data_IF_711217917860
#
_entry.id   IF_711217917860
#
_cell.length_a   1.000
_cell.length_b   1.000
_cell.length_c   1.000
_cell.angle_alpha   90.00
_cell.angle_beta   90.00
_cell.angle_gamma   90.00
#
_symmetry.space_group_name_H-M   'P 1'
#
loop_
_entity.id
_entity.type
_entity.pdbx_description
1 polymer ?
#
# COMPACT_ATOMS: atom_id res chain seq x y z
N UNK A 1 -38.00 35.48 -2.05
CA UNK A 1 -37.57 34.24 -2.76
C UNK A 1 -36.68 33.43 -2.06
N UNK A 2 -38.09 32.58 -1.21
CA UNK A 2 -37.65 31.68 -0.14
C UNK A 2 -38.13 30.17 -0.54
N UNK A 3 -39.33 29.93 -1.76
CA UNK A 3 -39.97 28.51 -1.29
C UNK A 3 -39.05 27.91 -2.56
N UNK A 4 -38.31 28.43 -3.49
CA UNK A 4 -37.56 27.34 -4.50
C UNK A 4 -36.34 26.84 -4.11
N UNK A 5 -35.27 27.54 -3.61
CA UNK A 5 -34.10 27.34 -2.53
C UNK A 5 -34.19 25.96 -1.93
N UNK A 6 -35.55 26.23 -1.33
CA UNK A 6 -35.65 25.48 0.38
C UNK A 6 -35.74 23.76 -0.62
N UNK A 7 -36.75 24.28 -1.66
CA UNK A 7 -37.19 22.62 -2.86
C UNK A 7 -36.06 22.31 -2.92
N UNK A 8 -34.96 22.44 -3.51
CA UNK A 8 -33.71 22.55 -4.11
C UNK A 8 -32.84 21.45 -3.15
N UNK A 9 -32.45 22.03 -2.20
CA UNK A 9 -31.80 21.83 -1.07
C UNK A 9 -32.73 20.35 -0.75
N UNK A 10 -33.70 20.22 -0.47
CA UNK A 10 -34.48 19.03 0.36
C UNK A 10 -33.91 18.15 -0.73
N UNK A 11 -34.36 18.21 -1.82
CA UNK A 11 -33.78 17.35 -3.05
C UNK A 11 -32.64 17.02 -3.03
N UNK A 12 -31.62 17.54 -2.83
CA UNK A 12 -30.32 17.11 -3.35
C UNK A 12 -29.88 16.39 -1.33
N UNK A 13 -30.55 16.79 -0.25
CA UNK A 13 -30.63 16.11 1.31
C UNK A 13 -30.74 14.58 1.04
N UNK A 14 -31.91 14.54 0.36
CA UNK A 14 -32.90 13.18 -0.04
C UNK A 14 -31.39 12.35 -0.71
N UNK A 15 -31.23 13.16 -1.93
CA UNK A 15 -29.99 12.32 -2.70
C UNK A 15 -28.99 11.94 -1.47
N UNK A 16 -28.33 12.98 -0.98
CA UNK A 16 -27.17 12.48 0.41
C UNK A 16 -27.45 11.43 1.12
N UNK A 17 -29.01 11.56 1.30
CA UNK A 17 -29.40 10.56 2.83
C UNK A 17 -29.53 9.31 2.39
N UNK A 18 -29.93 9.19 1.01
CA UNK A 18 -29.48 8.07 -0.17
C UNK A 18 -28.32 6.96 -0.29
N UNK A 19 -27.59 8.22 -0.61
CA UNK A 19 -26.06 7.64 -0.12
C UNK A 19 -25.42 7.27 0.50
N UNK A 20 -25.32 8.03 1.91
CA UNK A 20 -25.09 7.82 3.66
C UNK A 20 -26.02 6.42 4.21
N UNK A 21 -27.05 6.02 3.68
CA UNK A 21 -28.12 5.15 3.73
C UNK A 21 -28.00 5.07 5.69
N UNK A 22 -28.03 3.96 6.42
CA UNK A 22 -28.18 3.23 7.73
C UNK A 22 -26.93 4.40 9.05
N UNK A 23 -26.33 5.12 8.41
CA UNK A 23 -25.59 6.31 8.90
C UNK A 23 -26.37 7.54 9.40
N UNK A 24 -27.38 7.68 8.95
CA UNK A 24 -28.79 9.26 9.10
C UNK A 24 -29.17 8.27 10.48
N UNK A 25 -28.70 9.09 11.48
CA UNK A 25 -29.22 8.96 13.19
C UNK A 25 -28.27 8.43 14.07
N UNK A 26 -27.04 7.92 13.12
CA UNK A 26 -25.73 7.23 13.86
C UNK A 26 -24.84 7.90 13.71
N UNK A 27 -23.94 8.40 13.53
CA UNK A 27 -23.10 9.52 12.86
C UNK A 27 -23.32 11.04 12.57
N UNK A 28 -24.04 11.20 11.76
CA UNK A 28 -25.07 12.56 11.69
C UNK A 28 -26.54 12.83 11.63
N UNK A 29 -26.88 13.47 11.20
CA UNK A 29 -28.52 13.87 11.39
C UNK A 29 -28.77 14.68 9.86
N UNK A 30 -29.86 14.30 9.87
CA UNK A 30 -31.18 15.30 8.57
C UNK A 30 -30.64 16.83 8.47
N UNK A 31 -30.43 17.32 9.60
CA UNK A 31 -30.39 18.47 10.34
C UNK A 31 -29.35 19.07 9.92
N UNK A 32 -28.52 18.42 10.37
CA UNK A 32 -26.65 18.83 10.28
C UNK A 32 -26.57 18.80 9.08
N UNK A 33 -26.39 17.72 8.13
CA UNK A 33 -26.77 18.13 6.88
C UNK A 33 -27.06 18.80 6.18
N UNK A 34 -28.32 19.51 6.73
CA UNK A 34 -29.08 20.65 5.97
C UNK A 34 -28.24 21.96 6.12
N UNK A 35 -27.23 21.95 7.87
CA UNK A 35 -26.73 22.84 7.98
C UNK A 35 -25.80 23.40 7.65
N UNK A 36 -25.16 21.96 6.91
CA UNK A 36 -23.70 21.75 6.39
C UNK A 36 -23.41 22.15 4.60
N UNK A 37 -24.79 21.50 4.30
CA UNK A 37 -24.63 22.08 2.60
C UNK A 37 -24.87 23.42 2.60
N UNK A 38 -26.01 24.32 3.26
CA UNK A 38 -26.47 25.67 3.71
C UNK A 38 -25.56 26.52 3.72
N UNK A 39 -24.46 25.87 4.72
CA UNK A 39 -23.23 26.69 4.90
C UNK A 39 -22.11 26.63 3.25
N UNK A 40 -22.14 25.46 3.25
CA UNK A 40 -21.39 25.55 1.60
C UNK A 40 -21.84 26.66 0.47
N UNK A 41 -23.39 26.70 0.34
CA UNK A 41 -23.61 27.27 -0.55
C UNK A 41 -23.43 28.74 -0.12
N UNK A 42 -23.17 29.16 1.23
CA UNK A 42 -23.57 30.87 1.58
C UNK A 42 -21.86 31.00 1.12
N UNK A 43 -20.81 30.28 1.36
CA UNK A 43 -19.52 29.75 0.93
C UNK A 43 -19.63 30.09 -0.68
N UNK A 44 -20.41 30.01 -1.26
CA UNK A 44 -20.31 29.79 -3.42
C UNK A 44 -20.16 28.58 -3.71
N UNK A 45 -20.02 27.74 -2.48
CA UNK A 45 -19.40 26.35 -3.38
C UNK A 45 -20.02 25.87 -4.21
N UNK A 46 -19.87 25.27 -5.32
CA UNK A 46 -21.25 24.53 -6.25
C UNK A 46 -21.84 23.07 -5.31
N UNK A 47 -23.17 23.42 -5.68
CA UNK A 47 -23.95 22.13 -4.86
C UNK A 47 -23.24 20.50 -5.14
N UNK A 48 -23.08 20.35 -6.21
CA UNK A 48 -22.41 18.72 -6.72
C UNK A 48 -21.12 19.26 -6.01
N UNK A 49 -20.29 20.22 -5.71
CA UNK A 49 -18.78 20.10 -5.24
C UNK A 49 -19.14 19.60 -3.55
N UNK A 50 -20.31 21.10 -3.04
CA UNK A 50 -20.60 20.97 -1.42
C UNK A 50 -21.16 19.05 -1.31
N UNK A 51 -21.72 18.38 -2.17
CA UNK A 51 -23.05 17.36 -2.08
C UNK A 51 -21.77 16.19 -1.87
N UNK A 52 -20.87 16.03 -2.94
CA UNK A 52 -19.16 15.07 -3.09
C UNK A 52 -18.93 15.26 -1.62
N UNK A 53 -18.05 16.48 -0.71
CA UNK A 53 -17.73 16.74 0.26
C UNK A 53 -17.92 16.21 1.13
N UNK A 54 -19.83 16.26 1.74
CA UNK A 54 -20.60 16.10 2.76
C UNK A 54 -20.66 14.40 2.72
N UNK A 55 -20.78 13.91 0.96
CA UNK A 55 -20.47 12.54 1.11
C UNK A 55 -19.52 11.59 1.68
N UNK A 56 -18.28 12.23 0.54
CA UNK A 56 -16.92 11.86 1.42
C UNK A 56 -16.81 12.33 2.85
N UNK A 57 -17.53 12.88 3.84
CA UNK A 57 -17.04 13.27 5.25
C UNK A 57 -18.20 12.04 5.61
N UNK A 58 -19.10 11.71 6.16
CA UNK A 58 -19.56 11.13 6.29
C UNK A 58 -19.73 9.73 5.71
N UNK A 59 -19.75 9.53 4.59
CA UNK A 59 -19.54 8.23 4.03
C UNK A 59 -18.36 7.33 4.10
N UNK A 60 -17.23 7.96 4.69
CA UNK A 60 -16.32 7.64 4.74
C UNK A 60 -15.99 6.56 5.77
N UNK A 61 -16.93 5.79 6.56
CA UNK A 61 -16.82 4.69 7.55
C UNK A 61 -17.76 3.66 7.23
N UNK A 62 -17.74 2.81 6.20
CA UNK A 62 -18.41 2.24 5.20
C UNK A 62 -17.45 1.27 4.74
N UNK A 63 -16.75 0.11 5.58
CA UNK A 63 -16.35 -1.01 5.46
C UNK A 63 -16.75 -2.11 4.41
N UNK A 64 -18.59 -1.70 4.15
CA UNK A 64 -19.39 -2.07 3.70
C UNK A 64 -19.40 -1.78 2.21
N UNK A 65 -18.93 -0.53 1.53
CA UNK A 65 -18.92 -0.31 -0.38
C UNK A 65 -17.19 -0.04 -0.80
N UNK A 66 -16.43 -0.28 -0.15
CA UNK A 66 -14.82 -0.13 -0.58
C UNK A 66 -14.87 -1.29 -1.33
N UNK A 67 -14.66 -2.06 -2.36
CA UNK A 67 -14.25 -2.63 -3.01
C UNK A 67 -12.37 -3.04 -2.72
N UNK A 68 -12.16 -4.53 -2.17
CA UNK A 68 -11.12 -4.97 -2.39
C UNK A 68 -10.56 -4.66 -3.52
N UNK A 69 -9.02 -5.10 -3.70
CA UNK A 69 -8.73 -5.58 -5.03
C UNK A 69 -7.25 -6.30 -4.48
N UNK A 70 -7.04 -7.47 -4.93
CA UNK A 70 -5.85 -8.35 -4.34
C UNK A 70 -4.49 -7.58 -5.06
N UNK A 71 -2.90 -7.82 -4.59
CA UNK A 71 -2.25 -6.77 -5.10
C UNK A 71 -1.72 -7.16 -6.02
N UNK A 72 -2.15 -8.66 -6.72
CA UNK A 72 -1.89 -9.01 -7.93
C UNK A 72 -2.24 -8.51 -9.35
N UNK A 73 -3.46 -7.76 -9.01
CA UNK A 73 -4.90 -7.44 -9.87
C UNK A 73 -4.01 -5.53 -9.45
N UNK A 74 -3.33 -4.91 -9.02
CA UNK A 74 -2.91 -3.90 -8.99
C UNK A 74 -2.22 -3.84 -10.22
N UNK A 75 -2.50 -2.63 -11.06
CA UNK A 75 -1.50 -1.79 -12.44
C UNK A 75 -0.51 -0.77 -11.90
N UNK A 76 0.46 -0.29 -12.55
CA UNK A 76 0.92 0.87 -11.77
C UNK A 76 -0.14 1.91 -12.31
N UNK A 77 0.06 3.04 -11.32
CA UNK A 77 -0.34 4.79 -11.87
C UNK A 77 -1.65 4.39 -11.41
N UNK A 78 -2.33 3.69 -10.72
CA UNK A 78 -3.83 3.38 -10.16
C UNK A 78 -4.21 4.32 -9.13
N UNK A 79 -4.84 5.05 -8.72
CA UNK A 79 -5.37 5.70 -7.76
C UNK A 79 -6.53 5.04 -6.89
N UNK A 80 -6.98 5.56 -5.51
CA UNK A 80 -8.09 5.25 -4.93
C UNK A 80 -7.85 3.22 -4.67
N UNK A 81 -6.76 2.90 -4.31
CA UNK A 81 -6.41 1.34 -4.54
C UNK A 81 -6.67 1.13 -2.97
N UNK A 82 -7.85 0.17 -2.60
CA UNK A 82 -8.35 -0.36 -1.52
C UNK A 82 -7.75 -1.89 -1.18
N UNK A 83 -6.97 -2.31 0.23
CA UNK A 83 -6.38 -3.26 0.23
C UNK A 83 -6.67 -4.14 0.99
N UNK A 84 -6.28 -5.23 1.89
CA UNK A 84 -5.95 -6.05 2.77
C UNK A 84 -4.82 -7.04 2.67
N UNK A 85 -4.10 -6.48 3.53
CA UNK A 85 -2.45 -7.19 3.50
C UNK A 85 -1.77 -7.33 4.69
N UNK A 86 -0.67 -8.51 4.93
CA UNK A 86 0.04 -8.28 5.91
C UNK A 86 0.89 -7.74 5.61
N UNK A 87 1.46 -6.63 6.74
CA UNK A 87 3.06 -6.75 6.48
C UNK A 87 4.51 -7.40 6.75
N UNK A 88 4.98 -7.93 5.80
CA UNK A 88 6.29 -8.75 5.99
C UNK A 88 7.65 -7.80 6.27
N UNK A 89 7.78 -6.86 6.06
CA UNK A 89 8.64 -6.03 6.50
C UNK A 89 8.43 -4.41 6.55
N UNK A 90 8.96 -3.55 7.56
CA UNK A 90 8.83 -1.86 7.61
C UNK A 90 10.01 -1.21 8.03
N UNK A 91 10.67 -0.43 7.06
CA UNK A 91 11.54 -0.11 7.74
C UNK A 91 11.44 1.51 7.46
N UNK A 92 11.92 2.31 8.12
CA UNK A 92 12.44 3.90 8.23
C UNK A 92 13.56 4.08 7.35
N UNK A 93 13.53 5.41 6.64
CA UNK A 93 14.24 6.05 5.66
C UNK A 93 14.19 7.30 5.75
N UNK A 94 15.03 8.52 5.95
CA UNK A 94 14.93 9.63 5.73
C UNK A 94 15.30 10.09 4.45
N UNK A 95 14.77 10.91 3.98
CA UNK A 95 14.34 11.53 2.20
C UNK A 95 15.12 12.75 2.72
N UNK A 96 15.31 13.55 2.03
CA UNK A 96 15.18 15.33 1.41
C UNK A 96 14.69 15.23 -0.07
N UNK A 97 13.32 15.85 0.21
CA UNK A 97 12.35 16.20 -0.59
C UNK A 97 12.15 17.78 -0.73
N UNK A 98 12.99 18.64 -2.15
CA UNK A 98 12.98 20.01 -2.01
C UNK A 98 13.53 20.52 -0.95
N UNK A 99 14.82 20.09 -0.09
CA UNK A 99 15.53 21.10 0.90
C UNK A 99 14.89 20.48 1.67
N UNK A 100 13.69 19.86 2.55
CA UNK A 100 13.47 19.16 4.02
C UNK A 100 13.55 18.00 3.88
N UNK A 101 14.13 17.31 5.07
CA UNK A 101 14.27 16.25 5.47
C UNK A 101 12.60 15.83 6.17
N UNK A 102 12.75 14.62 5.25
CA UNK A 102 11.27 14.05 5.87
C UNK A 102 11.72 12.56 6.08
N UNK A 103 10.79 11.80 7.31
CA UNK A 103 10.87 10.41 7.41
C UNK A 103 10.11 9.74 6.81
N UNK A 104 10.32 9.10 6.46
CA UNK A 104 9.21 7.67 5.44
C UNK A 104 9.34 6.64 5.79
N UNK A 105 8.53 5.40 5.37
CA UNK A 105 8.44 4.50 5.89
C UNK A 105 8.12 3.46 4.37
N UNK A 106 9.33 2.06 4.45
CA UNK A 106 8.86 1.47 3.30
C UNK A 106 9.30 -0.17 4.04
N UNK A 107 8.87 -0.63 2.88
CA UNK A 107 8.66 -2.38 3.43
C UNK A 107 7.66 -3.15 2.25
N UNK A 108 7.50 -4.24 2.81
CA UNK A 108 6.44 -5.33 1.76
C UNK A 108 5.37 -5.38 2.46
N UNK A 109 4.45 -5.38 1.53
CA UNK A 109 2.89 -6.13 1.92
C UNK A 109 2.51 -7.14 1.66
N UNK A 110 2.05 -8.56 1.78
CA UNK A 110 1.46 -9.71 0.82
C UNK A 110 0.44 -9.82 1.29
N UNK A 111 -0.76 -10.10 0.50
CA UNK A 111 -1.44 -10.69 0.45
C UNK A 111 -1.83 -12.47 -0.30
N UNK A 112 -3.04 -13.18 0.00
CA UNK A 112 -2.96 -14.61 -0.34
C UNK A 112 -2.56 -14.48 -2.45
N UNK A 113 -2.30 -13.86 -2.93
CA UNK A 113 -2.25 -13.62 -4.27
C UNK A 113 -0.71 -13.06 -4.79
N UNK A 114 0.15 -12.20 -4.06
CA UNK A 114 1.58 -11.76 -4.60
C UNK A 114 2.01 -11.07 -2.89
N UNK A 115 3.32 -10.32 -2.98
CA UNK A 115 4.02 -9.82 -2.51
C UNK A 115 4.28 -8.12 -3.49
N UNK A 116 4.29 -7.36 -2.71
CA UNK A 116 4.02 -5.99 -3.63
C UNK A 116 4.92 -4.81 -2.58
N UNK A 117 5.91 -4.24 -2.88
CA UNK A 117 6.79 -3.36 -2.18
C UNK A 117 5.57 -2.16 -1.88
N UNK A 118 5.60 -1.19 -0.80
CA UNK A 118 5.30 -0.01 -0.58
C UNK A 118 5.91 1.12 0.08
N UNK A 119 5.27 2.40 -0.13
CA UNK A 119 6.34 3.49 0.36
C UNK A 119 5.02 4.51 1.22
N UNK A 120 5.41 4.34 2.40
CA UNK A 120 4.14 5.12 3.23
C UNK A 120 5.02 6.33 3.38
N UNK A 121 4.39 7.65 3.21
CA UNK A 121 4.56 9.07 3.28
C UNK A 121 4.85 9.65 5.07
N UNK A 122 4.37 8.86 5.31
CA UNK A 122 3.96 9.37 6.94
C UNK A 122 4.16 8.28 7.96
N UNK A 123 4.45 8.92 9.32
CA UNK A 123 4.08 7.25 10.27
C UNK A 123 2.42 6.92 10.58
N UNK A 124 2.25 5.64 10.17
CA UNK A 124 0.84 5.01 10.22
C UNK A 124 0.99 4.02 11.41
N UNK A 125 1.48 4.22 12.25
CA UNK A 125 1.96 2.88 13.18
C UNK A 125 1.82 1.78 12.83
N UNK A 126 2.50 1.38 11.58
CA UNK A 126 2.42 0.26 11.36
C UNK A 126 3.67 -0.79 11.75
N UNK A 127 3.29 -2.24 11.96
CA UNK A 127 4.28 -3.27 12.31
C UNK A 127 4.49 -4.33 11.83
N UNK A 128 5.78 -5.20 11.64
CA UNK A 128 5.91 -6.02 11.25
C UNK A 128 4.82 -7.39 11.67
N UNK A 129 3.91 -7.93 10.43
CA UNK A 129 3.40 -8.98 10.86
C UNK A 129 1.54 -8.76 10.77
N UNK A 130 1.64 -7.41 11.19
CA UNK A 130 0.14 -7.07 11.25
C UNK A 130 -0.38 -6.51 9.70
N UNK A 131 -1.63 -7.64 9.94
CA UNK A 131 -2.96 -7.72 8.91
C UNK A 131 -3.55 -6.59 8.75
N UNK A 132 -3.09 -5.24 7.49
CA UNK A 132 -4.06 -3.74 7.74
C UNK A 132 -5.04 -3.53 6.56
N UNK A 133 -5.92 -2.81 6.68
CA UNK A 133 -6.96 -2.53 5.77
C UNK A 133 -6.24 -1.35 5.34
N UNK A 134 -5.72 -1.40 3.80
CA UNK A 134 -5.39 0.30 3.66
C UNK A 134 -6.51 0.81 2.05
N UNK A 135 -7.23 2.07 2.75
CA UNK A 135 -7.82 2.77 1.99
C UNK A 135 -7.55 3.99 1.59
N UNK A 136 -7.85 4.07 0.11
CA UNK A 136 -7.19 5.08 -0.51
C UNK A 136 -5.64 5.53 -0.84
N UNK A 137 -5.04 4.35 -1.04
CA UNK A 137 -3.77 4.23 -1.57
C UNK A 137 -3.72 4.79 -2.96
N UNK A 138 -2.35 4.66 -3.43
CA UNK A 138 -2.10 4.70 -4.97
C UNK A 138 -1.26 3.94 -5.08
N UNK A 139 -1.03 3.61 -6.48
CA UNK A 139 0.73 3.09 -7.02
C UNK A 139 1.13 3.84 -7.84
N UNK A 140 2.72 3.61 -8.09
CA UNK A 140 3.25 3.89 -8.81
C UNK A 140 4.73 2.58 -9.52
N UNK A 141 4.96 3.15 -10.67
CA UNK A 141 5.74 2.09 -11.45
C UNK A 141 7.44 1.99 -10.49
N UNK A 142 7.39 0.93 -10.20
CA UNK A 142 8.33 0.54 -9.90
C UNK A 142 9.05 -0.63 -10.20
N UNK A 143 10.52 -1.08 -10.54
CA UNK A 143 11.25 -2.05 -10.85
C UNK A 143 10.48 -3.01 -11.84
N UNK A 144 9.30 -2.00 -12.73
CA UNK A 144 8.78 -3.32 -13.36
C UNK A 144 7.61 -3.88 -12.73
N UNK A 145 7.03 -3.34 -11.43
CA UNK A 145 5.82 -4.06 -10.87
C UNK A 145 5.33 -2.52 -10.30
N UNK A 146 3.92 -2.55 -9.56
CA UNK A 146 3.37 -1.65 -9.09
C UNK A 146 3.85 -1.49 -7.68
N UNK A 147 4.62 -0.30 -7.24
CA UNK A 147 4.80 0.04 -5.56
C UNK A 147 3.55 0.41 -5.46
N UNK A 148 2.71 0.30 -4.02
CA UNK A 148 1.77 0.57 -3.43
C UNK A 148 2.36 1.90 -2.17
N UNK A 149 1.83 3.12 -2.85
CA UNK A 149 2.22 4.32 -1.53
C UNK A 149 0.73 5.20 -1.15
N UNK A 150 1.23 4.97 0.71
CA UNK A 150 0.45 5.80 1.25
C UNK A 150 0.54 6.70 1.71
N UNK A 151 -0.32 7.96 0.84
CA UNK A 151 -0.68 8.95 1.31
C UNK A 151 -0.95 10.14 2.26
N UNK A 152 -1.35 10.89 2.10
CA UNK A 152 -2.43 12.09 3.16
C UNK A 152 -3.47 11.58 3.33
N UNK A 153 -4.27 11.19 2.30
CA UNK A 153 -5.67 10.78 2.04
C UNK A 153 -5.46 9.44 2.51
N UNK A 154 -4.40 8.55 2.76
CA UNK A 154 -4.60 7.04 2.69
C UNK A 154 -5.46 7.02 3.87
N UNK A 155 -5.96 6.11 4.49
CA UNK A 155 -6.76 5.68 5.93
C UNK A 155 -5.66 3.98 5.94
N UNK A 156 -5.14 3.79 7.29
CA UNK A 156 -4.82 2.41 7.88
C UNK A 156 -5.34 2.23 8.47
N UNK A 157 -5.69 0.49 9.18
CA UNK A 157 -6.54 0.44 10.05
C UNK A 157 -6.45 -1.04 10.36
N UNK A 158 -5.83 -2.01 11.37
CA UNK A 158 -6.06 -3.01 11.58
C UNK A 158 -7.10 -3.86 11.08
N UNK A 159 -6.88 -5.00 9.95
CA UNK A 159 -7.79 -5.57 9.89
C UNK A 159 -8.10 -7.28 10.84
N UNK A 160 -9.16 -7.72 11.06
CA UNK A 160 -9.65 -9.24 11.50
C UNK A 160 -9.20 -10.27 10.55
N UNK A 161 -9.35 -10.02 9.14
CA UNK A 161 -8.80 -11.12 8.36
C UNK A 161 -7.83 -11.56 8.58
N UNK A 162 -7.64 -12.89 8.26
CA UNK A 162 -6.55 -13.90 8.41
C UNK A 162 -6.12 -13.76 7.02
N UNK A 163 -4.78 -13.46 6.80
CA UNK A 163 -4.11 -13.11 5.68
C UNK A 163 -2.31 -14.24 6.50
N UNK A 164 -2.61 -15.04 5.51
CA UNK A 164 -1.37 -15.95 5.76
C UNK A 164 0.54 -15.12 5.80
N UNK A 165 0.88 -15.60 7.53
CA UNK A 165 1.90 -15.05 7.68
C UNK A 165 3.17 -15.07 7.05
N UNK A 166 3.09 -15.91 5.96
CA UNK A 166 4.23 -16.40 5.27
C UNK A 166 3.35 -16.53 4.02
N UNK A 167 3.80 -16.42 2.77
CA UNK A 167 3.74 -17.22 1.33
C UNK A 167 3.66 -17.98 1.18
N UNK A 168 3.58 -19.52 1.05
CA UNK A 168 4.04 -20.79 0.94
C UNK A 168 5.26 -20.75 0.07
N UNK A 169 7.08 -20.68 0.35
CA UNK A 169 7.96 -20.73 -0.26
C UNK A 169 7.87 -21.87 -1.65
N UNK A 170 7.92 -20.81 -2.64
CA UNK A 170 7.70 -21.45 -4.04
C UNK A 170 9.04 -22.25 -4.15
N UNK A 171 9.30 -23.14 -4.94
CA UNK A 171 10.08 -23.80 -5.80
C UNK A 171 10.11 -23.11 -7.06
N UNK A 172 11.29 -22.48 -7.20
CA UNK A 172 10.97 -22.17 -8.85
C UNK A 172 12.80 -22.04 -9.34
N UNK A 173 12.71 -22.06 -10.63
CA UNK A 173 14.41 -22.06 -11.15
C UNK A 173 14.57 -20.80 -11.30
N UNK A 174 15.94 -20.24 -11.68
CA UNK A 174 16.38 -19.49 -11.92
C UNK A 174 15.65 -18.24 -13.13
N UNK A 175 15.36 -18.77 -13.84
CA UNK A 175 14.91 -17.95 -15.04
C UNK A 175 13.37 -17.44 -14.85
N UNK A 176 13.10 -18.58 -14.02
CA UNK A 176 11.29 -17.90 -13.29
C UNK A 176 11.37 -16.94 -12.27
N UNK A 177 12.81 -16.26 -11.66
CA UNK A 177 12.95 -15.20 -11.23
C UNK A 177 12.45 -13.80 -11.49
N UNK A 178 11.68 -12.92 -10.83
CA UNK A 178 10.70 -11.66 -11.73
C UNK A 178 10.58 -11.12 -10.29
N UNK A 179 10.64 -9.72 -10.74
CA UNK A 179 10.45 -8.76 -9.25
C UNK A 179 8.81 -8.83 -8.78
N UNK A 180 8.76 -8.79 -7.23
CA UNK A 180 7.72 -8.91 -7.01
C UNK A 180 7.26 -10.52 -6.36
N UNK A 181 8.21 -11.56 -7.13
CA UNK A 181 7.99 -12.93 -6.53
C UNK A 181 8.26 -12.63 -4.69
N UNK A 182 7.29 -13.23 -3.60
CA UNK A 182 7.76 -13.32 -2.50
C UNK A 182 9.00 -14.07 -2.15
N UNK A 183 9.16 -14.62 -1.33
CA UNK A 183 9.80 -15.78 -0.62
C UNK A 183 9.64 -17.42 -1.38
N UNK A 184 10.91 -17.28 -1.86
CA UNK A 184 11.17 -18.39 -3.02
C UNK A 184 12.72 -19.53 -2.49
N UNK A 185 12.46 -20.44 -2.91
CA UNK A 185 13.49 -21.37 -2.94
C UNK A 185 13.89 -21.93 -4.38
N UNK A 186 15.35 -21.97 -4.14
CA UNK A 186 16.06 -22.00 -5.52
C UNK A 186 17.20 -22.99 -5.14
N UNK A 187 17.60 -23.57 -5.73
CA UNK A 187 19.01 -24.54 -5.32
C UNK A 187 19.51 -23.96 -7.44
N UNK A 188 20.87 -23.66 -7.18
CA UNK A 188 21.44 -22.75 -7.55
C UNK A 188 23.11 -23.12 -7.20
N UNK A 189 23.91 -22.80 -8.50
CA UNK A 189 25.28 -23.03 -8.40
C UNK A 189 25.94 -22.07 -7.82
N UNK A 190 26.47 -21.48 -7.40
CA UNK A 190 27.17 -20.47 -7.11
C UNK A 190 28.29 -20.15 -8.33
N UNK A 191 28.51 -19.17 -8.93
CA UNK A 191 28.91 -18.66 -10.00
C UNK A 191 30.22 -17.80 -9.75
N UNK A 192 29.86 -17.14 -8.68
CA UNK A 192 30.90 -16.06 -8.45
C UNK A 192 30.01 -15.29 -6.83
N UNK A 193 31.04 -14.99 -5.93
CA UNK A 193 30.86 -14.39 -4.66
C UNK A 193 31.64 -13.03 -4.50
N UNK A 194 31.57 -11.92 -4.41
CA UNK A 194 32.20 -10.67 -3.56
C UNK A 194 31.52 -10.42 -2.33
N UNK A 195 32.49 -9.22 -2.13
CA UNK A 195 32.07 -8.45 -0.73
C UNK A 195 32.40 -7.09 -1.14
N UNK A 196 31.80 -6.14 -0.58
CA UNK A 196 31.60 -4.58 -0.82
C UNK A 196 31.52 -3.80 0.77
N UNK A 197 31.42 -3.12 1.15
CA UNK A 197 31.21 -2.36 2.55
C UNK A 197 30.46 -1.03 1.73
N UNK A 198 29.49 -0.75 2.48
CA UNK A 198 27.82 -0.01 1.79
C UNK A 198 27.72 0.58 3.55
N UNK A 199 27.64 2.23 3.26
CA UNK A 199 27.14 2.90 4.21
C UNK A 199 25.40 2.94 4.08
N UNK A 200 25.02 2.49 4.99
CA UNK A 200 23.12 2.25 5.51
C UNK A 200 22.85 2.82 6.50
N UNK A 201 22.76 4.48 6.53
CA UNK A 201 22.12 5.25 7.34
C UNK A 201 23.17 5.48 8.46
N UNK A 202 24.57 6.00 8.09
CA UNK A 202 25.58 6.51 8.51
C UNK A 202 26.46 5.08 9.36
N UNK A 203 25.77 4.09 8.96
CA UNK A 203 26.68 3.00 9.41
C UNK A 203 27.40 1.77 8.35
N UNK A 204 28.93 1.61 8.58
CA UNK A 204 28.82 0.92 7.34
C UNK A 204 28.29 -0.79 7.70
N UNK A 205 28.32 -1.48 6.78
CA UNK A 205 27.89 -2.73 6.62
C UNK A 205 28.53 -3.38 5.46
N UNK A 206 28.74 -4.54 5.42
CA UNK A 206 29.35 -5.52 4.60
C UNK A 206 27.86 -6.27 3.81
N UNK A 207 28.09 -6.14 2.29
CA UNK A 207 27.42 -6.51 1.54
C UNK A 207 27.74 -8.03 0.49
N UNK A 208 27.36 -8.53 0.59
CA UNK A 208 27.76 -9.87 -0.51
C UNK A 208 26.99 -9.96 -1.47
N UNK A 209 27.83 -10.39 -2.57
CA UNK A 209 27.12 -10.21 -4.20
C UNK A 209 27.67 -11.24 -4.80
N UNK A 210 26.74 -11.34 -6.10
CA UNK A 210 27.51 -12.59 -7.07
C UNK A 210 26.64 -12.77 -8.04
N UNK A 211 26.97 -14.26 -8.45
CA UNK A 211 25.69 -14.39 -9.63
C UNK A 211 25.88 -15.95 -8.97
N UNK A 212 24.52 -16.83 -9.47
CA UNK A 212 23.65 -17.87 -9.30
C UNK A 212 23.71 -18.30 -10.45
N UNK A 213 23.53 -19.65 -10.63
CA UNK A 213 22.92 -20.29 -11.98
C UNK A 213 22.47 -21.61 -11.94
N UNK A 214 21.45 -22.54 -12.73
CA UNK A 214 20.84 -23.58 -12.91
C UNK A 214 21.12 -24.31 -14.71
N UNK A 215 20.35 -25.08 -14.85
CA UNK A 215 20.17 -25.80 -16.31
C UNK A 215 19.31 -24.29 -17.00
N UNK A 216 18.53 -23.29 -16.32
CA UNK A 216 17.42 -22.62 -16.94
C UNK A 216 18.15 -20.89 -17.14
N UNK A 217 19.07 -20.48 -16.35
CA UNK A 217 19.98 -19.37 -17.04
C UNK A 217 21.32 -18.82 -15.35
N UNK A 218 21.08 -17.72 -15.33
CA UNK A 218 21.58 -16.94 -14.34
C UNK A 218 20.95 -15.75 -13.42
N UNK A 219 21.29 -15.58 -12.43
CA UNK A 219 20.93 -14.39 -11.62
C UNK A 219 21.89 -14.15 -10.77
N UNK A 220 21.70 -12.62 -10.87
CA UNK A 220 22.37 -12.26 -9.41
C UNK A 220 21.37 -12.16 -8.06
N UNK A 221 22.96 -11.98 -7.56
CA UNK A 221 22.03 -12.40 -5.91
C UNK A 221 22.86 -11.46 -4.94
N UNK A 222 22.06 -10.54 -4.18
CA UNK A 222 22.79 -9.88 -2.78
C UNK A 222 22.33 -10.39 -1.48
N UNK A 223 23.41 -10.33 -0.36
CA UNK A 223 23.06 -10.64 0.61
C UNK A 223 23.56 -9.66 1.52
N UNK A 224 22.87 -9.65 2.80
CA UNK A 224 23.52 -8.66 3.51
C UNK A 224 23.87 -9.51 4.92
N UNK A 225 23.67 -10.91 5.22
CA UNK A 225 24.62 -11.47 5.59
C UNK A 225 25.29 -12.78 5.16
N UNK A 226 26.48 -13.11 5.78
CA UNK A 226 27.74 -14.14 5.21
C UNK A 226 27.47 -15.07 5.40
N UNK A 227 26.97 -16.06 4.28
CA UNK A 227 26.61 -17.36 4.80
C UNK A 227 27.62 -18.24 4.12
N UNK A 228 29.04 -17.56 3.89
CA UNK A 228 30.40 -18.13 3.40
C UNK A 228 30.39 -19.34 2.43
N UNK A 229 29.39 -18.24 1.64
CA UNK A 229 29.30 -19.03 -0.09
C UNK A 229 30.45 -19.17 -0.85
N UNK A 230 30.62 -20.39 -1.13
CA UNK A 230 31.78 -20.51 -2.30
C UNK A 230 31.60 -20.54 -3.92
N UNK A 231 32.42 -20.61 -4.34
CA UNK A 231 32.19 -20.78 -5.88
C UNK A 231 32.59 -22.25 -6.19
N UNK A 232 31.29 -22.69 -7.28
CA UNK A 232 31.44 -24.12 -7.47
C UNK A 232 30.18 -24.95 -6.50
N UNK A 233 30.22 -24.35 -5.56
CA UNK A 233 29.21 -25.14 -4.45
C UNK A 233 27.60 -24.92 -4.82
N UNK A 234 27.24 -25.94 -5.15
CA UNK A 234 25.35 -25.66 -4.97
C UNK A 234 24.97 -25.57 -3.81
N UNK A 235 23.80 -24.54 -3.77
CA UNK A 235 23.25 -23.80 -2.78
C UNK A 235 21.60 -23.87 -2.92
N UNK A 236 20.76 -24.28 -1.54
CA UNK A 236 19.35 -24.46 -1.49
C UNK A 236 19.09 -22.77 -0.91
N UNK A 237 18.43 -21.75 -1.45
CA UNK A 237 18.43 -20.50 -1.17
C UNK A 237 16.77 -20.20 -0.94
N UNK A 238 16.65 -20.30 0.56
CA UNK A 238 15.21 -19.47 1.07
C UNK A 238 15.00 -18.35 1.59
#
# INVERSE_FOLDING_TARGET
MTSNDNKEISSHIEDITKALGDKIGKEVTVDELEKQLQKFLEYGVPIQQAKKTIIRKYGSDTSAGIKRKLLKELKPSESNVNIIGRVITVNPKEIELKGEKKRIFYGMIADESTVLPFTAWRDFNIEKGQVIQVTNAYTKPWQGIPQLNFGEYTKVEPSKEEIPGTQEIKRCKVDELKSGLGSVEIVAKILSVKEKEVDVGGKNKKVYFGIIADETGKAQFTSWHDFNLKEGEVARIT
#
